data_IF_386625562009
#
_entry.id   IF_386625562009
#
_cell.length_a   1.000
_cell.length_b   1.000
_cell.length_c   1.000
_cell.angle_alpha   90.00
_cell.angle_beta   90.00
_cell.angle_gamma   90.00
#
_symmetry.space_group_name_H-M   'P 1'
#
loop_
_entity.id
_entity.type
_entity.pdbx_description
1 polymer ?
#
# COMPACT_ATOMS: atom_id res chain seq x y z
N UNK A 1 6.98 25.10 16.91
CA UNK A 1 7.44 24.27 16.70
C UNK A 1 8.00 23.63 18.16
N UNK A 2 7.49 22.51 18.55
CA UNK A 2 7.79 21.63 19.34
C UNK A 2 9.65 21.56 19.87
N UNK A 3 9.81 21.99 21.07
CA UNK A 3 11.07 21.62 21.55
C UNK A 3 11.77 20.27 21.23
N UNK A 4 12.15 18.92 20.75
CA UNK A 4 11.91 17.75 21.20
C UNK A 4 13.02 17.16 21.69
N UNK A 5 14.19 17.79 21.72
CA UNK A 5 15.29 18.24 23.33
C UNK A 5 14.86 18.43 24.31
N UNK A 6 13.64 18.83 24.49
CA UNK A 6 13.57 19.49 26.04
C UNK A 6 12.45 18.33 26.31
N UNK A 7 11.73 17.65 25.68
CA UNK A 7 10.68 16.55 25.73
C UNK A 7 11.21 15.18 25.75
N UNK A 8 12.78 15.45 25.31
CA UNK A 8 13.34 13.72 25.41
C UNK A 8 14.63 14.39 27.17
N UNK A 9 14.47 14.84 27.38
CA UNK A 9 15.60 15.87 28.82
C UNK A 9 16.95 15.53 28.55
N UNK A 10 17.70 14.21 29.27
CA UNK A 10 18.33 13.51 29.72
C UNK A 10 18.57 12.52 28.70
N UNK A 11 17.97 11.66 27.55
CA UNK A 11 17.79 11.03 26.85
C UNK A 11 18.13 11.47 25.36
N UNK A 12 17.95 13.16 25.08
CA UNK A 12 18.12 13.69 24.06
C UNK A 12 19.26 13.40 23.47
N UNK A 13 20.60 13.33 23.83
CA UNK A 13 21.67 13.22 23.08
C UNK A 13 21.85 12.32 22.89
N UNK A 14 21.42 10.96 23.21
CA UNK A 14 21.49 9.21 23.44
C UNK A 14 20.75 9.42 21.75
N UNK A 15 19.58 9.63 22.07
CA UNK A 15 18.49 9.33 21.18
C UNK A 15 18.83 10.19 19.75
N UNK A 16 19.17 11.54 19.39
CA UNK A 16 19.42 12.15 18.57
C UNK A 16 20.29 12.18 17.71
N UNK A 17 21.72 11.57 18.90
CA UNK A 17 22.72 11.67 18.28
C UNK A 17 23.45 10.35 18.12
N UNK A 18 22.37 9.03 18.04
CA UNK A 18 22.69 7.89 17.59
C UNK A 18 23.16 7.45 16.52
N UNK A 19 24.27 7.05 16.11
CA UNK A 19 24.35 6.48 14.75
C UNK A 19 24.93 5.11 15.14
N UNK A 20 23.85 4.10 14.38
CA UNK A 20 24.40 2.69 14.34
C UNK A 20 25.61 2.12 13.67
N UNK A 21 26.81 2.05 13.97
CA UNK A 21 27.88 1.77 13.70
C UNK A 21 28.20 0.30 13.20
N UNK A 22 27.32 -0.39 13.34
CA UNK A 22 27.16 -1.82 13.89
C UNK A 22 27.25 -2.65 12.22
N UNK A 23 26.82 -2.06 11.87
CA UNK A 23 26.11 -2.66 9.94
C UNK A 23 26.51 -0.86 9.27
N UNK A 24 27.44 -1.27 8.47
CA UNK A 24 28.00 -0.16 7.20
C UNK A 24 27.00 0.16 6.55
N UNK A 25 26.97 1.45 6.62
CA UNK A 25 25.62 1.88 5.59
C UNK A 25 25.83 1.46 4.12
N UNK A 26 26.78 1.51 3.68
CA UNK A 26 27.48 0.84 2.11
C UNK A 26 27.19 -0.71 1.52
N UNK A 27 26.46 -1.60 2.61
CA UNK A 27 26.12 -2.64 2.86
C UNK A 27 24.66 -2.73 2.72
N UNK A 28 24.24 -1.32 2.60
CA UNK A 28 22.42 -1.47 2.70
C UNK A 28 22.20 -0.89 1.52
N UNK A 29 20.84 -1.61 0.80
CA UNK A 29 20.03 -1.46 -0.51
C UNK A 29 19.32 0.26 0.41
N UNK A 30 19.63 1.25 0.31
CA UNK A 30 18.79 2.11 0.82
C UNK A 30 18.29 2.94 -0.16
N UNK A 31 17.21 3.49 0.07
CA UNK A 31 16.10 3.83 -0.76
C UNK A 31 16.58 5.23 -1.15
N UNK A 32 16.61 5.71 -2.89
CA UNK A 32 17.28 6.67 -3.55
C UNK A 32 16.39 6.61 -5.11
N UNK A 33 16.58 8.39 -5.47
CA UNK A 33 16.20 8.49 -6.77
C UNK A 33 15.89 7.30 -7.82
N UNK A 34 17.26 6.52 -7.31
CA UNK A 34 18.07 5.65 -8.26
C UNK A 34 17.31 4.22 -8.19
N UNK A 35 16.48 4.02 -6.79
CA UNK A 35 15.93 2.71 -6.15
C UNK A 35 15.58 1.67 -7.39
N UNK A 36 14.75 1.57 -8.03
CA UNK A 36 15.01 1.09 -9.38
C UNK A 36 15.78 0.48 -10.29
N UNK A 37 16.51 1.42 -10.75
CA UNK A 37 18.07 1.21 -11.94
C UNK A 37 18.96 0.58 -11.05
N UNK A 38 19.43 0.69 -9.58
CA UNK A 38 20.80 0.08 -8.28
C UNK A 38 20.15 -1.12 -7.70
N UNK A 39 18.14 -0.93 -7.57
CA UNK A 39 18.17 -2.25 -6.63
C UNK A 39 17.38 -3.49 -7.47
N UNK A 40 15.81 -2.94 -8.11
CA UNK A 40 15.49 -3.65 -8.59
C UNK A 40 15.60 -3.93 -9.48
N UNK A 41 16.28 -3.60 -10.76
CA UNK A 41 16.87 -4.24 -11.79
C UNK A 41 17.42 -5.90 -11.46
N UNK A 42 18.12 -6.01 -10.74
CA UNK A 42 18.83 -7.31 -10.69
C UNK A 42 17.73 -8.31 -10.01
N UNK A 43 16.82 -7.99 -9.31
CA UNK A 43 15.50 -9.07 -9.38
C UNK A 43 14.90 -9.96 -10.79
N UNK A 44 14.11 -10.91 -10.60
CA UNK A 44 13.34 -11.25 -11.46
C UNK A 44 11.78 -10.42 -11.79
N UNK A 45 11.74 -9.45 -11.74
CA UNK A 45 10.98 -9.00 -11.80
C UNK A 45 10.55 -8.09 -13.35
N UNK A 46 9.73 -8.67 -14.65
CA UNK A 46 9.28 -7.89 -15.74
C UNK A 46 9.39 -6.82 -15.98
N UNK A 47 10.03 -6.05 -16.81
CA UNK A 47 9.79 -4.82 -17.29
C UNK A 47 8.86 -3.96 -17.24
N UNK A 48 7.96 -4.94 -17.21
CA UNK A 48 6.79 -3.86 -16.89
C UNK A 48 5.76 -3.55 -15.47
N UNK A 49 6.83 -4.55 -14.27
CA UNK A 49 6.50 -4.12 -13.23
C UNK A 49 7.46 -3.04 -12.56
N UNK A 50 8.66 -3.21 -13.52
CA UNK A 50 9.88 -2.08 -12.87
C UNK A 50 9.41 -0.91 -13.56
N UNK A 51 8.68 -0.81 -14.76
CA UNK A 51 7.99 0.27 -15.10
C UNK A 51 6.60 1.11 -14.03
N UNK A 52 5.79 0.45 -13.68
CA UNK A 52 4.59 0.53 -12.68
C UNK A 52 5.63 0.77 -11.23
N UNK A 53 6.71 0.19 -10.85
CA UNK A 53 7.05 0.34 -9.65
C UNK A 53 8.31 1.93 -9.84
N UNK A 54 8.38 2.29 -11.09
CA UNK A 54 9.17 3.63 -11.47
C UNK A 54 8.02 4.62 -11.56
N UNK A 55 6.95 4.57 -11.64
CA UNK A 55 5.11 5.19 -11.49
C UNK A 55 4.97 5.63 -9.97
N UNK A 56 5.47 4.65 -8.86
CA UNK A 56 5.24 4.48 -7.81
C UNK A 56 6.06 5.82 -7.07
N UNK A 57 7.61 4.89 -7.39
CA UNK A 57 8.52 5.88 -6.80
C UNK A 57 8.47 7.63 -7.13
N UNK A 58 7.99 7.65 -8.28
CA UNK A 58 8.23 9.34 -8.81
C UNK A 58 6.75 9.84 -8.88
N UNK A 59 5.70 9.38 -8.25
CA UNK A 59 4.55 10.15 -8.23
C UNK A 59 4.37 11.05 -7.09
N UNK A 60 3.90 11.80 -6.22
CA UNK A 60 3.37 12.22 -5.26
C UNK A 60 4.52 13.39 -4.54
N UNK A 61 4.73 13.56 -3.11
CA UNK A 61 5.88 14.34 -2.67
C UNK A 61 6.73 14.10 -2.49
N UNK A 62 6.88 12.43 -2.47
CA UNK A 62 8.27 12.00 -2.28
C UNK A 62 8.85 11.20 -3.53
N UNK A 63 7.93 11.64 -4.85
CA UNK A 63 8.57 11.72 -6.17
C UNK A 63 10.28 11.63 -6.11
N UNK A 64 11.07 10.26 -6.66
CA UNK A 64 12.78 10.36 -6.88
C UNK A 64 13.26 10.60 -5.27
N UNK A 65 12.48 10.41 -4.44
CA UNK A 65 13.23 10.07 -2.82
C UNK A 65 13.77 8.55 -2.67
N UNK A 66 12.87 7.71 -3.31
CA UNK A 66 13.00 5.95 -3.27
C UNK A 66 12.22 5.76 -1.98
N UNK A 67 11.20 6.55 -1.12
CA UNK A 67 10.73 6.33 0.13
C UNK A 67 9.10 6.07 -1.05
N UNK A 68 8.32 5.10 -0.08
CA UNK A 68 6.52 5.86 -0.81
C UNK A 68 5.90 6.18 0.29
N UNK A 69 4.90 6.71 0.23
CA UNK A 69 3.83 6.93 0.78
C UNK A 69 2.55 6.82 0.41
N UNK A 70 1.75 5.61 0.40
CA UNK A 70 0.46 5.19 0.43
C UNK A 70 -0.55 5.52 1.24
N UNK A 71 -1.89 5.82 0.68
CA UNK A 71 -2.61 5.57 1.99
C UNK A 71 -3.72 4.80 1.70
N UNK A 72 -3.62 3.84 2.55
CA UNK A 72 -4.49 2.81 2.56
C UNK A 72 -5.74 3.04 3.81
N UNK A 73 -7.03 2.92 2.81
CA UNK A 73 -8.19 3.13 3.19
C UNK A 73 -8.87 1.63 2.51
N UNK A 74 -9.02 0.74 2.80
CA UNK A 74 -9.58 -0.63 3.15
C UNK A 74 -10.75 -1.18 4.12
N UNK A 75 -10.19 -0.42 5.09
CA UNK A 75 -11.27 -0.56 6.37
C UNK A 75 -12.72 -0.42 6.90
N UNK A 76 -13.19 0.35 5.32
CA UNK A 76 -14.92 0.24 5.18
C UNK A 76 -15.24 -0.99 4.81
N UNK A 77 -14.50 -1.59 4.61
CA UNK A 77 -14.71 -3.74 4.14
C UNK A 77 -14.13 -4.90 5.82
N UNK A 78 -13.52 -4.17 6.44
CA UNK A 78 -12.58 -4.91 7.26
C UNK A 78 -13.22 -4.61 8.78
N UNK A 79 -13.73 -3.21 8.55
CA UNK A 79 -14.31 -2.84 9.77
C UNK A 79 -15.75 -2.35 9.82
N UNK A 80 -16.30 -2.44 9.23
CA UNK A 80 -17.49 -1.70 8.31
C UNK A 80 -17.31 -0.30 7.91
N UNK A 81 -18.22 0.09 7.11
CA UNK A 81 -18.15 1.75 6.51
C UNK A 81 -18.65 2.46 7.71
N UNK A 82 -19.53 2.27 8.56
CA UNK A 82 -20.25 2.91 9.62
C UNK A 82 -19.23 2.90 10.87
N UNK A 83 -18.50 1.59 11.25
CA UNK A 83 -17.22 2.35 12.16
C UNK A 83 -16.37 3.12 12.13
N UNK A 84 -15.68 2.83 10.25
CA UNK A 84 -14.64 3.84 9.47
C UNK A 84 -15.00 5.21 9.36
N UNK A 85 -16.69 5.02 9.01
CA UNK A 85 -16.76 6.58 8.47
C UNK A 85 -17.59 7.59 9.14
N UNK A 86 -18.60 7.12 9.67
CA UNK A 86 -19.18 8.21 10.72
C UNK A 86 -18.80 9.28 11.65
N UNK A 87 -17.85 8.95 11.82
CA UNK A 87 -16.89 10.12 12.48
C UNK A 87 -16.90 11.72 11.09
N UNK A 88 -16.52 11.07 9.77
CA UNK A 88 -16.72 12.03 9.12
C UNK A 88 -17.26 11.14 7.77
N UNK A 89 -18.51 11.76 7.14
CA UNK A 89 -19.64 10.89 6.03
C UNK A 89 -19.02 11.30 5.30
N UNK A 90 -17.88 12.33 4.76
CA UNK A 90 -17.50 12.82 3.48
C UNK A 90 -17.01 11.87 2.97
N UNK A 91 -16.33 10.25 3.99
CA UNK A 91 -15.74 9.54 3.30
C UNK A 91 -16.59 8.24 3.21
N UNK A 92 -17.81 8.66 3.16
CA UNK A 92 -18.58 7.15 2.40
C UNK A 92 -18.49 7.62 0.97
N UNK A 93 -18.32 8.48 0.33
CA UNK A 93 -17.91 8.56 -0.78
C UNK A 93 -16.78 8.23 -1.21
N UNK A 94 -16.50 7.10 -2.09
CA UNK A 94 -14.73 6.38 -2.56
C UNK A 94 -14.38 7.77 -3.02
N UNK A 95 -14.93 8.95 -4.03
CA UNK A 95 -14.14 10.02 -4.60
C UNK A 95 -13.09 10.70 -3.11
N UNK A 96 -13.47 11.15 -2.01
CA UNK A 96 -13.44 11.90 -0.85
C UNK A 96 -11.76 10.93 -0.55
N UNK A 97 -11.70 9.50 -0.72
CA UNK A 97 -10.84 9.09 -0.70
C UNK A 97 -9.26 9.37 -1.21
N UNK A 98 -9.78 9.44 -2.65
CA UNK A 98 -9.34 9.42 -3.69
C UNK A 98 -8.22 10.85 -3.74
N UNK A 99 -9.42 12.23 -3.63
CA UNK A 99 -8.98 13.05 -3.88
C UNK A 99 -8.10 13.70 -2.20
N UNK A 100 -8.40 12.60 -1.03
CA UNK A 100 -7.28 13.11 0.01
C UNK A 100 -6.04 12.34 -0.37
N UNK A 101 -5.89 11.60 -0.74
CA UNK A 101 -4.28 10.78 -1.61
C UNK A 101 -3.39 11.76 -2.33
N UNK A 102 -4.76 12.93 -3.29
CA UNK A 102 -3.87 13.44 -4.15
C UNK A 102 -3.35 14.55 -3.46
N UNK A 103 -4.39 15.61 -2.23
CA UNK A 103 -4.17 16.78 -1.47
C UNK A 103 -2.75 16.27 -0.99
N UNK A 104 -3.19 15.17 -0.13
CA UNK A 104 -1.72 14.83 0.41
C UNK A 104 -0.18 14.60 -0.06
N UNK A 105 -0.72 14.62 -1.42
CA UNK A 105 0.82 14.25 -2.10
C UNK A 105 1.16 13.04 -2.20
N UNK A 106 0.30 11.41 -1.90
CA UNK A 106 0.97 10.23 -1.77
C UNK A 106 1.44 10.07 -3.24
N UNK A 107 2.21 8.97 -3.12
CA UNK A 107 2.73 8.13 -4.22
C UNK A 107 1.20 7.70 -4.79
N UNK A 108 0.34 6.71 -4.09
CA UNK A 108 -0.77 5.91 -4.21
C UNK A 108 -1.70 5.95 -3.14
N UNK A 109 -3.08 5.67 -3.88
CA UNK A 109 -4.03 5.26 -3.01
C UNK A 109 -4.38 3.82 -2.77
N UNK A 110 -4.58 2.72 -1.76
CA UNK A 110 -4.80 1.49 -1.90
C UNK A 110 -6.22 1.41 -0.80
N UNK A 111 -6.99 0.62 -1.73
CA UNK A 111 -8.55 0.49 -1.39
C UNK A 111 -9.01 -0.87 -1.74
N UNK A 112 -9.95 -1.27 -1.73
CA UNK A 112 -10.43 -2.86 -1.85
C UNK A 112 -11.42 -2.29 -3.47
N UNK A 113 -11.24 -3.06 -3.98
CA UNK A 113 -11.91 -3.27 -5.86
C UNK A 113 -13.52 -2.49 -6.04
N UNK A 114 -13.81 -2.66 -5.28
CA UNK A 114 -15.25 -1.92 -5.75
C UNK A 114 -15.75 -0.22 -4.96
N UNK A 115 -14.33 0.25 -4.24
CA UNK A 115 -14.30 1.65 -3.95
C UNK A 115 -13.55 2.20 -4.92
N UNK A 116 -12.34 1.61 -5.12
CA UNK A 116 -11.22 2.03 -6.54
C UNK A 116 -12.21 1.76 -8.17
N UNK A 117 -12.85 1.10 -8.31
CA UNK A 117 -13.59 0.90 -9.32
C UNK A 117 -14.72 2.13 -9.56
N UNK A 118 -15.96 2.35 -8.73
CA UNK A 118 -16.41 3.39 -8.99
C UNK A 118 -16.23 4.65 -8.99
N UNK A 119 -14.53 5.07 -9.13
CA UNK A 119 -13.86 6.31 -9.58
C UNK A 119 -12.90 6.17 -10.46
N UNK A 120 -12.54 5.43 -11.11
CA UNK A 120 -10.88 4.90 -11.73
C UNK A 120 -10.87 5.35 -13.13
N UNK A 121 -12.15 5.55 -13.81
CA UNK A 121 -11.80 6.53 -15.13
C UNK A 121 -11.70 7.90 -14.81
N UNK A 122 -11.64 8.08 -13.69
CA UNK A 122 -12.12 9.51 -13.18
C UNK A 122 -10.46 9.70 -12.33
N UNK A 123 -9.42 8.99 -12.02
CA UNK A 123 -8.37 9.00 -11.30
C UNK A 123 -7.34 8.13 -11.18
N UNK A 124 -7.33 7.07 -12.57
CA UNK A 124 -6.65 5.89 -12.15
C UNK A 124 -5.62 6.71 -12.95
N UNK A 125 -5.75 7.75 -13.97
CA UNK A 125 -4.79 7.77 -14.88
C UNK A 125 -3.94 9.16 -14.23
N UNK A 126 -4.39 9.75 -12.72
CA UNK A 126 -4.05 10.81 -12.28
C UNK A 126 -2.85 10.63 -10.67
N UNK A 127 -3.36 9.20 -10.41
CA UNK A 127 -2.74 8.55 -9.25
C UNK A 127 -2.54 7.15 -8.89
N UNK A 128 -1.67 6.55 -9.04
CA UNK A 128 -1.26 4.96 -9.00
C UNK A 128 -2.49 4.32 -7.86
N UNK A 129 -3.15 3.73 -8.62
CA UNK A 129 -3.92 2.53 -7.58
C UNK A 129 -3.39 1.26 -7.21
N UNK A 130 -3.46 0.87 -5.87
CA UNK A 130 -3.10 -0.41 -5.41
C UNK A 130 -4.45 -1.00 -4.75
N UNK A 131 -4.71 -2.20 -5.39
CA UNK A 131 -5.99 -3.03 -5.21
C UNK A 131 -6.00 -4.10 -3.92
N UNK A 132 -6.63 -3.93 -2.89
CA UNK A 132 -6.59 -5.11 -2.08
C UNK A 132 -7.58 -6.00 -2.26
N UNK A 133 -7.22 -7.45 -2.96
CA UNK A 133 -7.61 -8.13 -3.81
C UNK A 133 -8.42 -9.21 -2.61
N UNK A 134 -7.95 -9.15 -1.50
CA UNK A 134 -8.45 -10.12 0.02
C UNK A 134 -9.46 -8.92 0.66
N UNK A 135 -10.24 -9.66 1.31
CA UNK A 135 -10.75 -9.21 2.58
C UNK A 135 -11.07 -10.46 3.75
N UNK A 136 -11.47 -9.95 5.41
CA UNK A 136 -12.02 -10.60 5.97
C UNK A 136 -13.78 -9.73 5.68
N UNK A 137 -14.27 -10.70 6.42
CA UNK A 137 -15.91 -9.70 6.33
C UNK A 137 -16.65 -10.49 7.69
N UNK A 138 -17.29 -9.17 8.05
CA UNK A 138 -18.06 -8.86 9.20
C UNK A 138 -19.44 -9.07 8.82
N UNK A 139 -19.88 -9.20 8.11
CA UNK A 139 -21.27 -9.68 7.64
C UNK A 139 -21.86 -10.94 8.08
N UNK A 140 -20.92 -11.96 8.54
CA UNK A 140 -21.27 -12.97 9.59
C UNK A 140 -21.57 -13.22 10.73
N UNK A 141 -22.37 -13.84 11.47
CA UNK A 141 -22.33 -13.88 12.89
C UNK A 141 -22.16 -15.70 13.00
N UNK A 142 -21.42 -16.26 13.85
CA UNK A 142 -19.97 -15.42 14.81
C UNK A 142 -19.24 -14.74 13.59
N UNK A 143 -18.73 -13.40 13.95
CA UNK A 143 -17.43 -13.06 12.98
C UNK A 143 -16.36 -13.96 12.85
N UNK A 144 -15.95 -14.15 11.23
CA UNK A 144 -14.56 -14.95 10.97
C UNK A 144 -13.55 -13.92 10.53
N UNK A 145 -12.51 -13.69 10.78
CA UNK A 145 -11.33 -13.53 10.45
C UNK A 145 -10.39 -13.91 8.82
N UNK A 146 -10.98 -14.95 8.15
CA UNK A 146 -10.59 -15.68 7.16
C UNK A 146 -10.27 -14.58 6.16
N UNK A 147 -9.18 -14.35 5.35
CA UNK A 147 -8.60 -13.68 4.05
C UNK A 147 -9.43 -14.41 3.35
N UNK A 148 -10.65 -13.80 2.41
CA UNK A 148 -11.02 -14.40 1.29
C UNK A 148 -10.86 -13.40 -0.15
N UNK A 149 -10.66 -13.71 -1.08
CA UNK A 149 -9.89 -13.38 -2.22
C UNK A 149 -11.16 -12.70 -2.96
N UNK A 150 -11.61 -11.19 -2.93
CA UNK A 150 -12.94 -10.61 -3.68
C UNK A 150 -12.54 -10.35 -4.86
N UNK A 151 -11.26 -9.78 -5.29
CA UNK A 151 -11.24 -9.40 -6.59
C UNK A 151 -10.51 -10.49 -7.51
N UNK A 152 -10.29 -10.33 -8.98
CA UNK A 152 -8.83 -10.77 -9.50
C UNK A 152 -8.08 -9.91 -9.40
N UNK A 153 -6.83 -10.16 -10.52
CA UNK A 153 -5.56 -9.37 -10.87
C UNK A 153 -6.44 -8.50 -11.87
N UNK A 154 -7.05 -9.43 -13.01
CA UNK A 154 -7.28 -9.19 -14.25
C UNK A 154 -8.24 -7.69 -13.61
N UNK A 155 -9.26 -7.98 -13.16
CA UNK A 155 -10.48 -6.83 -12.69
C UNK A 155 -9.35 -5.47 -12.00
N UNK A 156 -8.48 -5.54 -11.09
CA UNK A 156 -7.33 -4.33 -10.78
C UNK A 156 -6.78 -4.12 -12.18
N UNK A 157 -6.27 -4.96 -12.98
CA UNK A 157 -5.31 -4.30 -14.45
C UNK A 157 -6.60 -3.79 -14.93
N UNK A 158 -7.57 -4.16 -15.65
CA UNK A 158 -8.51 -3.75 -16.55
C UNK A 158 -8.62 -1.85 -15.89
N UNK A 159 -8.84 -1.89 -14.73
CA UNK A 159 -9.69 -0.67 -14.17
C UNK A 159 -8.31 0.35 -14.11
N UNK A 160 -7.05 -0.11 -14.53
CA UNK A 160 -6.13 0.66 -14.17
C UNK A 160 -5.59 1.19 -13.35
N UNK A 161 -5.46 0.09 -12.36
CA UNK A 161 -4.52 -0.18 -11.32
C UNK A 161 -2.86 -0.46 -11.80
N UNK A 162 -1.97 -0.63 -11.00
CA UNK A 162 -0.68 -0.57 -11.58
C UNK A 162 -0.10 -1.06 -10.19
N UNK A 163 -1.03 -1.26 -9.17
CA UNK A 163 -0.35 -2.45 -8.27
C UNK A 163 -1.67 -3.45 -7.51
N UNK A 164 -1.28 -4.33 -6.73
CA UNK A 164 -2.20 -5.38 -5.88
C UNK A 164 -1.64 -5.47 -4.73
N UNK A 165 -2.31 -5.53 -3.55
CA UNK A 165 -1.95 -6.57 -2.23
C UNK A 165 -3.09 -7.45 -1.71
N UNK A 166 -2.33 -8.08 -0.95
CA UNK A 166 -3.40 -8.17 0.03
C UNK A 166 -2.89 -9.04 1.36
N UNK A 167 -3.67 -9.55 2.54
CA UNK A 167 -3.13 -10.20 3.48
C UNK A 167 -3.36 -11.38 3.83
N UNK A 168 -2.27 -11.72 4.86
CA UNK A 168 -1.59 -12.93 4.85
C UNK A 168 -1.54 -12.86 6.65
N UNK A 169 -2.96 -14.02 7.06
CA UNK A 169 -2.70 -13.95 8.21
C UNK A 169 -1.82 -15.23 9.14
N UNK A 170 -0.58 -15.19 9.04
CA UNK A 170 0.57 -16.22 9.38
C UNK A 170 -0.02 -16.65 10.86
N UNK A 171 -0.21 -18.10 11.14
CA UNK A 171 -0.22 -19.16 11.90
C UNK A 171 -1.85 -19.38 12.21
N UNK A 172 -2.71 -18.45 11.28
CA UNK A 172 -3.96 -18.90 11.22
C UNK A 172 -4.42 -20.45 10.74
N UNK A 173 -5.49 -21.06 11.20
CA UNK A 173 -5.55 -22.44 10.43
C UNK A 173 -5.83 -21.94 8.58
N UNK A 174 -6.38 -20.97 8.32
CA UNK A 174 -6.37 -20.87 7.17
C UNK A 174 -5.06 -19.83 6.41
N UNK A 175 -4.39 -20.07 6.84
CA UNK A 175 -2.90 -19.68 6.93
C UNK A 175 -1.97 -19.87 5.26
N UNK A 176 -2.17 -21.27 5.78
CA UNK A 176 -1.63 -21.74 4.25
C UNK A 176 -2.76 -22.26 2.70
N UNK A 177 -3.75 -21.87 2.96
CA UNK A 177 -4.70 -21.12 1.80
C UNK A 177 -4.47 -19.90 1.49
N UNK A 178 -4.31 -19.15 2.16
CA UNK A 178 -4.30 -17.97 1.87
C UNK A 178 -2.60 -17.76 1.38
N UNK A 179 -1.83 -18.22 1.55
CA UNK A 179 -0.64 -17.99 1.15
C UNK A 179 -0.53 -18.63 -0.72
N UNK A 180 -1.14 -19.96 -0.39
CA UNK A 180 -1.19 -20.76 -2.30
C UNK A 180 -2.05 -19.49 -2.79
N UNK A 181 -2.97 -19.22 -2.74
CA UNK A 181 -4.11 -17.84 -3.04
C UNK A 181 -3.38 -17.06 -3.53
N UNK A 182 -2.02 -16.13 -2.42
CA UNK A 182 -1.79 -14.73 -2.96
C UNK A 182 -0.68 -15.25 -3.71
N UNK A 183 0.08 -16.00 -3.52
CA UNK A 183 1.62 -16.48 -4.34
C UNK A 183 0.69 -16.36 -5.73
N UNK A 184 -0.57 -17.13 -6.13
CA UNK A 184 -0.79 -17.18 -7.48
C UNK A 184 -1.28 -15.72 -7.95
N UNK A 185 -2.25 -15.53 -7.01
CA UNK A 185 -2.22 -13.86 -7.57
C UNK A 185 -1.55 -13.02 -8.15
N UNK A 186 -0.14 -13.12 -7.21
CA UNK A 186 1.18 -12.02 -6.88
C UNK A 186 2.04 -12.66 -8.65
N UNK A 187 1.69 -14.01 -8.35
CA UNK A 187 2.56 -14.74 -9.91
C UNK A 187 2.00 -13.94 -11.12
N UNK A 188 0.12 -13.58 -11.39
CA UNK A 188 -0.73 -13.47 -12.20
C UNK A 188 -0.22 -11.87 -12.57
N UNK A 189 -0.29 -11.05 -11.34
CA UNK A 189 0.34 -9.55 -11.32
C UNK A 189 0.98 -9.27 -11.97
N UNK A 190 2.25 -9.88 -11.94
CA UNK A 190 3.43 -9.70 -12.37
C UNK A 190 3.37 -10.17 -13.80
N UNK A 191 2.40 -11.40 -14.33
CA UNK A 191 2.65 -11.51 -15.76
C UNK A 191 2.09 -10.26 -16.42
N UNK A 192 1.10 -9.51 -15.45
CA UNK A 192 0.21 -8.38 -16.59
C UNK A 192 1.14 -6.89 -16.16
N UNK A 193 2.17 -6.98 -15.03
CA UNK A 193 2.74 -5.79 -15.07
C UNK A 193 2.49 -4.81 -13.94
#
# INVERSE_FOLDING_TARGET
MTDIAQLLGKDADNLLQHRCMTIPSDQLYLPGHDYVDRVMIDNNRPPAVLRNMQTLYNTGRLAGTGYLSILPVDQGVEHSAGASFAANPLYFDPKNIVELAIEAGCNCVASTYGVLASVSRRYAHRIPFLVKLNHNETLSYPNTYDQTLYASVEQAFNMGAVAVGATIYFGSEESRRQIEEISAAFERAHELG
#
